data_IF_384024374300
#
_entry.id   IF_384024374300
#
_cell.length_a   1.000
_cell.length_b   1.000
_cell.length_c   1.000
_cell.angle_alpha   90.00
_cell.angle_beta   90.00
_cell.angle_gamma   90.00
#
_symmetry.space_group_name_H-M   'P 1'
#
loop_
_entity.id
_entity.type
_entity.pdbx_description
1 polymer ?
#
# COMPACT_ATOMS: atom_id res chain seq x y z
N UNK A 1 -0.05 -38.35 -2.39
CA UNK A 1 0.99 -37.84 -3.81
C UNK A 1 0.75 -35.90 -3.98
N UNK A 2 0.98 -36.11 -2.11
CA UNK A 2 0.53 -34.14 -2.22
C UNK A 2 1.97 -33.33 -1.51
N UNK A 3 2.30 -32.63 -1.76
CA UNK A 3 2.83 -31.28 -1.09
C UNK A 3 4.18 -31.71 -1.03
N UNK A 4 4.77 -32.18 -2.73
CA UNK A 4 6.30 -31.58 -2.43
C UNK A 4 6.88 -29.85 -3.08
N UNK A 5 5.54 -29.02 -3.16
CA UNK A 5 5.94 -27.96 -3.88
C UNK A 5 4.87 -26.31 -3.14
N UNK A 6 4.94 -26.69 -2.12
CA UNK A 6 3.93 -25.31 -1.51
C UNK A 6 4.58 -24.50 -0.11
N UNK A 7 5.24 -23.14 -0.19
CA UNK A 7 5.90 -22.73 -0.10
C UNK A 7 5.03 -21.86 1.24
N UNK A 8 5.25 -22.19 2.33
CA UNK A 8 4.28 -21.35 3.40
C UNK A 8 4.23 -19.72 3.30
N UNK A 9 5.73 -19.38 3.44
CA UNK A 9 6.16 -18.27 3.05
C UNK A 9 6.82 -18.32 1.89
N UNK A 10 6.31 -16.85 1.20
CA UNK A 10 6.91 -16.43 -0.33
C UNK A 10 7.30 -14.46 -0.12
N UNK A 11 8.31 -14.18 -0.41
CA UNK A 11 8.80 -13.16 -0.57
C UNK A 11 8.64 -12.21 -1.96
N UNK A 12 7.56 -10.77 -1.27
CA UNK A 12 7.68 -10.75 -2.96
C UNK A 12 7.85 -9.09 -3.00
N UNK A 13 8.85 -8.55 -3.78
CA UNK A 13 8.59 -6.46 -3.32
C UNK A 13 9.33 -6.35 -1.80
N UNK A 14 10.42 -6.96 -1.23
CA UNK A 14 10.79 -7.23 0.05
C UNK A 14 9.48 -6.95 1.09
N UNK A 15 8.73 -8.00 0.82
CA UNK A 15 7.97 -8.10 1.98
C UNK A 15 7.31 -9.87 1.95
N UNK A 16 7.11 -10.39 3.10
CA UNK A 16 6.87 -11.92 3.15
C UNK A 16 5.06 -12.04 3.13
N UNK A 17 4.55 -12.82 2.22
CA UNK A 17 3.57 -13.27 2.59
C UNK A 17 3.42 -13.95 2.70
N UNK A 18 2.16 -14.65 3.20
CA UNK A 18 1.39 -16.26 3.44
C UNK A 18 1.06 -17.03 2.33
N UNK A 19 1.45 -18.16 2.32
CA UNK A 19 1.64 -18.98 1.27
C UNK A 19 -0.25 -19.57 1.01
N UNK A 20 -0.98 -19.37 2.44
CA UNK A 20 -1.72 -19.80 2.17
C UNK A 20 -2.99 -19.32 1.59
N UNK A 21 -3.05 -17.82 1.77
CA UNK A 21 -3.97 -17.00 0.97
C UNK A 21 -4.04 -16.84 -0.77
N UNK A 22 -5.51 -16.81 -1.14
CA UNK A 22 -5.10 -16.61 -2.57
C UNK A 22 -4.20 -15.11 -2.58
N UNK A 23 -3.63 -15.24 -3.73
CA UNK A 23 -2.43 -14.40 -4.40
C UNK A 23 -3.31 -12.67 -4.43
N UNK A 24 -4.34 -12.56 -4.70
CA UNK A 24 -5.53 -11.36 -4.48
C UNK A 24 -5.22 -10.65 -3.52
N UNK A 25 -5.38 -11.56 -2.42
CA UNK A 25 -5.58 -11.17 -0.81
C UNK A 25 -3.77 -11.01 -0.15
N UNK A 26 -3.16 -12.05 -0.54
CA UNK A 26 -1.86 -11.82 -0.09
C UNK A 26 -1.14 -10.67 -0.69
N UNK A 27 -1.29 -9.88 -1.99
CA UNK A 27 -0.18 -9.03 -2.45
C UNK A 27 -0.53 -7.84 -1.55
N UNK A 28 -1.82 -7.98 -1.01
CA UNK A 28 -2.37 -6.70 -0.28
C UNK A 28 -1.67 -6.24 0.97
N UNK A 29 -0.92 -7.06 1.44
CA UNK A 29 0.00 -7.07 2.70
C UNK A 29 1.19 -6.00 2.11
N UNK A 30 1.79 -6.01 0.74
CA UNK A 30 2.92 -4.86 0.67
C UNK A 30 1.96 -3.75 1.00
N UNK A 31 2.71 -2.77 1.13
CA UNK A 31 1.78 -1.28 1.30
C UNK A 31 2.17 -0.78 0.32
N UNK A 32 0.86 -0.28 0.09
CA UNK A 32 0.86 0.79 -1.73
C UNK A 32 -0.21 -0.17 -2.89
N UNK A 33 0.06 -1.43 -2.50
CA UNK A 33 -0.80 -2.59 -3.09
C UNK A 33 -2.47 -2.23 -2.59
N UNK A 34 -3.54 -2.05 -2.93
CA UNK A 34 -5.02 -2.68 -2.92
C UNK A 34 -5.62 -3.80 -3.85
N UNK A 35 -6.55 -4.00 -3.45
CA UNK A 35 -7.70 -5.05 -4.01
C UNK A 35 -7.47 -4.87 -5.78
N UNK A 36 -7.96 -3.86 -5.94
CA UNK A 36 -7.68 -3.41 -7.35
C UNK A 36 -6.42 -3.40 -8.21
N UNK A 37 -5.28 -2.87 -7.40
CA UNK A 37 -4.40 -2.73 -8.20
C UNK A 37 -3.90 -4.07 -8.08
N UNK A 38 -3.92 -5.39 -7.03
CA UNK A 38 -3.62 -6.51 -7.08
C UNK A 38 -4.36 -7.28 -8.01
N UNK A 39 -5.62 -6.83 -7.92
CA UNK A 39 -6.34 -7.55 -9.40
C UNK A 39 -5.58 -7.19 -10.70
N UNK A 40 -5.22 -6.55 -11.29
CA UNK A 40 -4.47 -5.79 -12.11
C UNK A 40 -3.33 -6.37 -12.37
N UNK A 41 -2.35 -6.43 -11.43
CA UNK A 41 -0.92 -7.02 -11.18
C UNK A 41 -1.10 -9.05 -11.60
N UNK A 42 -2.66 -9.18 -11.17
CA UNK A 42 -2.77 -10.89 -11.45
C UNK A 42 -3.09 -11.00 -12.88
N UNK A 43 -3.66 -9.89 -14.00
CA UNK A 43 -4.21 -10.00 -15.03
C UNK A 43 -3.05 -9.60 -15.85
N UNK A 44 -2.22 -8.69 -15.44
CA UNK A 44 -0.55 -8.88 -15.88
C UNK A 44 -0.04 -10.12 -16.54
N UNK A 45 0.49 -10.23 -15.40
CA UNK A 45 1.21 -11.59 -14.74
C UNK A 45 0.30 -12.68 -15.02
N UNK A 46 -0.05 -12.75 -16.25
CA UNK A 46 -1.47 -14.01 -16.28
C UNK A 46 -1.69 -14.83 -15.42
N UNK A 47 -1.50 -14.14 -13.99
CA UNK A 47 -1.31 -15.40 -12.85
C UNK A 47 -2.94 -15.33 -12.45
N UNK A 48 -3.77 -16.59 -11.70
CA UNK A 48 -5.41 -16.59 -11.66
C UNK A 48 -5.20 -16.20 -10.38
N UNK A 49 -5.97 -15.05 -10.11
CA UNK A 49 -5.75 -14.21 -8.68
C UNK A 49 -6.40 -15.03 -7.42
N UNK A 50 -7.06 -16.40 -7.89
CA UNK A 50 -7.79 -17.16 -6.80
C UNK A 50 -6.80 -18.72 -6.49
N UNK A 51 -5.65 -18.69 -7.26
CA UNK A 51 -4.65 -19.51 -6.93
C UNK A 51 -3.68 -19.41 -5.36
N UNK A 52 -3.26 -20.36 -4.35
CA UNK A 52 -2.84 -20.03 -3.23
C UNK A 52 -1.72 -19.27 -3.59
N UNK A 53 -0.96 -18.63 -3.01
CA UNK A 53 -0.06 -17.90 -3.18
C UNK A 53 1.59 -18.80 -2.91
N UNK A 54 0.97 -19.98 -2.13
CA UNK A 54 2.12 -20.93 -1.65
C UNK A 54 2.75 -21.81 -2.78
N UNK A 55 1.60 -21.84 -4.07
CA UNK A 55 1.62 -22.51 -5.03
C UNK A 55 2.30 -21.90 -6.23
N UNK A 56 2.79 -20.72 -6.09
CA UNK A 56 3.55 -19.93 -7.53
C UNK A 56 4.98 -20.43 -7.37
N UNK A 57 5.21 -20.37 -9.02
CA UNK A 57 6.58 -20.69 -9.41
C UNK A 57 7.35 -19.69 -10.03
N UNK A 58 9.06 -19.95 -9.02
CA UNK A 58 9.34 -18.65 -8.95
C UNK A 58 9.06 -17.49 -10.43
N UNK A 59 9.31 -18.07 -11.38
CA UNK A 59 8.69 -16.84 -12.51
C UNK A 59 7.75 -16.33 -12.65
N UNK A 60 7.08 -16.92 -11.75
CA UNK A 60 5.61 -16.44 -11.75
C UNK A 60 5.95 -15.18 -10.23
N UNK A 61 6.78 -15.57 -9.39
CA UNK A 61 7.43 -14.78 -8.93
C UNK A 61 7.46 -13.36 -8.91
N UNK A 62 8.76 -13.36 -10.08
CA UNK A 62 9.14 -12.63 -10.61
C UNK A 62 8.40 -11.37 -11.13
N UNK A 63 7.52 -11.88 -12.36
CA UNK A 63 6.39 -11.20 -13.22
C UNK A 63 5.43 -10.06 -12.56
N UNK A 64 5.16 -10.78 -11.05
CA UNK A 64 4.18 -10.14 -10.42
C UNK A 64 5.20 -9.46 -9.51
N UNK A 65 6.39 -9.32 -8.85
CA UNK A 65 7.37 -8.42 -8.63
C UNK A 65 7.62 -7.83 -9.87
N UNK A 66 7.89 -7.42 -10.92
CA UNK A 66 8.24 -6.62 -12.41
C UNK A 66 6.97 -5.73 -12.69
N UNK A 67 5.96 -6.30 -12.26
CA UNK A 67 4.43 -5.62 -12.74
C UNK A 67 4.36 -5.07 -11.53
N UNK A 68 4.29 -4.85 -10.27
CA UNK A 68 4.18 -3.90 -8.93
C UNK A 68 5.22 -3.39 -9.11
N UNK A 69 6.47 -3.29 -9.51
CA UNK A 69 7.63 -2.10 -9.81
C UNK A 69 7.36 -1.01 -10.67
N UNK A 70 7.42 -1.98 -11.69
CA UNK A 70 7.12 -0.92 -13.37
C UNK A 70 5.53 -1.17 -13.84
N UNK A 71 4.55 -0.84 -13.08
CA UNK A 71 3.69 -1.09 -13.91
C UNK A 71 3.58 -0.01 -15.13
N UNK A 72 4.34 1.26 -15.70
CA UNK A 72 4.42 1.69 -16.93
C UNK A 72 4.68 0.80 -18.23
N UNK A 73 5.50 -0.37 -17.97
CA UNK A 73 5.86 -1.25 -18.94
C UNK A 73 5.19 -1.97 -18.98
N UNK A 74 4.05 -2.26 -18.53
CA UNK A 74 2.87 -3.58 -19.07
C UNK A 74 1.67 -1.86 -19.63
N UNK A 75 1.85 -0.70 -19.87
CA UNK A 75 0.74 -0.41 -20.32
C UNK A 75 -0.59 -0.03 -19.26
N UNK A 76 -0.48 -0.15 -17.74
CA UNK A 76 -0.89 0.05 -16.78
C UNK A 76 -1.07 1.55 -16.91
N UNK A 77 -2.37 1.92 -17.23
CA UNK A 77 -3.30 3.23 -16.93
C UNK A 77 -2.95 3.92 -15.61
N UNK A 78 -2.23 5.73 -15.91
CA UNK A 78 -1.25 6.45 -14.91
C UNK A 78 -2.64 6.58 -13.53
N UNK A 79 -3.99 6.73 -13.62
CA UNK A 79 -5.10 6.96 -12.82
C UNK A 79 -5.26 5.58 -11.53
N UNK A 80 -4.41 4.76 -12.25
CA UNK A 80 -4.41 3.61 -11.20
C UNK A 80 -3.02 3.37 -10.01
N UNK A 81 -2.07 4.69 -10.42
CA UNK A 81 -0.77 4.87 -9.82
C UNK A 81 -1.19 5.49 -8.41
N UNK A 82 -0.56 5.38 -7.42
CA UNK A 82 -0.83 6.49 -6.44
C UNK A 82 -0.08 7.16 -5.69
N UNK A 83 0.82 7.62 -6.80
CA UNK A 83 1.33 9.19 -6.73
C UNK A 83 1.53 9.55 -8.06
N UNK A 84 0.63 10.56 -8.17
CA UNK A 84 0.18 11.12 -9.75
C UNK A 84 1.01 12.73 -9.40
N UNK A 85 1.85 13.00 -10.39
CA UNK A 85 2.26 14.37 -10.72
C UNK A 85 3.05 14.71 -9.64
N UNK A 86 4.06 14.05 -9.47
CA UNK A 86 4.62 14.13 -8.44
C UNK A 86 5.54 15.49 -8.35
N UNK A 87 5.57 16.19 -7.41
CA UNK A 87 6.25 18.13 -7.16
C UNK A 87 7.49 18.51 -7.66
N UNK A 88 7.97 17.30 -7.42
CA UNK A 88 9.85 17.37 -7.50
C UNK A 88 9.91 17.07 -8.99
N UNK A 89 9.70 15.82 -9.79
CA UNK A 89 9.45 15.18 -10.81
C UNK A 89 8.58 15.30 -11.88
N UNK A 90 7.24 15.71 -11.27
CA UNK A 90 6.39 15.97 -12.51
C UNK A 90 5.77 14.29 -13.02
N UNK A 91 6.54 13.43 -12.61
CA UNK A 91 5.42 12.00 -12.89
C UNK A 91 4.72 11.19 -12.44
N UNK A 92 4.00 10.77 -12.73
CA UNK A 92 3.29 9.64 -12.26
C UNK A 92 3.81 8.14 -11.87
N UNK A 93 4.34 7.82 -10.41
CA UNK A 93 4.92 6.52 -10.18
C UNK A 93 3.67 5.80 -9.07
N UNK A 94 4.24 4.77 -9.09
CA UNK A 94 3.63 3.68 -8.14
C UNK A 94 4.47 3.36 -7.21
N UNK A 95 4.23 3.34 -5.85
CA UNK A 95 5.33 3.55 -4.79
C UNK A 95 4.43 2.74 -3.85
N UNK A 96 5.63 1.74 -3.60
CA UNK A 96 5.01 0.48 -2.33
C UNK A 96 6.19 0.54 -1.26
N UNK A 97 5.92 -0.20 0.05
CA UNK A 97 6.37 -0.99 1.18
C UNK A 97 7.27 -0.08 1.84
N UNK A 98 8.27 0.81 2.01
CA UNK A 98 9.08 1.16 2.70
C UNK A 98 9.17 2.69 2.17
N UNK A 99 9.15 3.28 0.97
CA UNK A 99 9.58 4.96 -0.08
C UNK A 99 7.94 4.77 0.16
N UNK A 100 7.07 4.23 0.38
CA UNK A 100 5.46 4.93 0.35
C UNK A 100 5.65 5.34 1.98
N UNK A 101 6.24 5.14 2.65
CA UNK A 101 6.75 5.55 4.11
C UNK A 101 7.10 6.78 4.72
N UNK A 102 8.33 6.60 3.84
CA UNK A 102 9.25 7.68 3.80
C UNK A 102 8.84 8.87 3.05
N UNK A 103 8.46 8.71 1.43
CA UNK A 103 7.95 9.93 0.75
C UNK A 103 6.75 10.46 1.49
N UNK A 104 5.80 9.96 2.09
CA UNK A 104 4.60 10.51 3.21
C UNK A 104 5.23 11.46 3.96
N UNK A 105 6.35 10.68 4.91
CA UNK A 105 6.74 11.33 6.15
C UNK A 105 7.34 13.05 5.50
N UNK A 106 8.25 12.82 4.38
CA UNK A 106 8.77 14.43 3.64
C UNK A 106 7.89 15.01 3.36
N UNK A 107 6.84 14.51 2.83
CA UNK A 107 5.03 15.59 2.62
C UNK A 107 4.76 16.17 4.00
N UNK A 108 5.04 15.45 4.65
CA UNK A 108 4.31 16.00 6.09
C UNK A 108 5.44 16.68 6.52
N UNK A 109 6.87 16.62 6.53
CA UNK A 109 7.63 17.50 7.01
C UNK A 109 7.67 18.59 6.16
N UNK A 110 7.45 18.96 5.03
CA UNK A 110 7.65 19.80 3.89
C UNK A 110 6.41 20.80 4.11
N UNK A 111 5.36 20.05 4.22
CA UNK A 111 4.18 21.17 4.79
C UNK A 111 4.29 21.89 5.81
N UNK A 112 5.18 21.21 7.28
CA UNK A 112 5.48 21.64 8.84
C UNK A 112 6.41 22.72 8.37
N UNK A 113 7.07 22.36 7.53
CA UNK A 113 8.71 23.62 7.36
C UNK A 113 8.43 24.55 6.49
N UNK A 114 7.35 24.80 5.25
CA UNK A 114 6.93 25.57 4.92
C UNK A 114 5.50 26.88 6.01
N UNK A 115 5.42 26.05 7.19
CA UNK A 115 4.18 26.22 7.96
C UNK A 115 2.93 27.03 7.51
N UNK A 116 2.23 25.90 6.17
CA UNK A 116 1.02 25.72 5.56
C UNK A 116 0.11 26.07 7.27
N UNK A 117 -1.17 25.90 6.56
CA UNK A 117 -2.38 25.50 7.07
C UNK A 117 -2.39 23.97 8.13
N UNK A 118 -2.44 23.22 6.70
CA UNK A 118 -2.45 22.02 6.92
C UNK A 118 -0.91 21.61 8.03
N UNK A 119 0.01 21.78 7.63
CA UNK A 119 1.42 21.24 8.20
C UNK A 119 1.27 21.66 9.68
N UNK A 120 0.54 22.93 10.64
CA UNK A 120 0.39 23.29 11.54
C UNK A 120 -0.27 22.62 12.47
N UNK A 121 -1.60 21.94 11.73
CA UNK A 121 -2.75 21.17 12.24
C UNK A 121 -1.76 19.89 12.13
N UNK A 122 -1.46 19.08 11.46
CA UNK A 122 -0.66 17.85 11.43
C UNK A 122 0.30 17.85 12.46
N UNK A 123 1.16 19.16 12.77
CA UNK A 123 2.33 19.22 14.05
C UNK A 123 1.85 19.09 15.24
N UNK A 124 0.76 19.67 15.01
CA UNK A 124 -0.64 19.62 16.49
C UNK A 124 -1.20 18.36 16.51
N UNK A 125 -1.35 17.36 15.85
CA UNK A 125 -2.32 16.65 15.70
C UNK A 125 -3.29 16.67 15.56
N UNK A 126 -4.04 17.87 14.92
CA UNK A 126 -5.42 17.75 14.48
C UNK A 126 -5.97 17.66 13.11
N UNK A 127 -7.36 17.44 12.95
CA UNK A 127 -7.67 17.57 11.88
C UNK A 127 -7.16 18.04 10.31
N UNK A 128 -7.17 17.57 9.46
CA UNK A 128 -6.55 18.36 8.36
C UNK A 128 -7.74 19.12 7.72
N UNK A 129 -8.94 18.74 7.32
CA UNK A 129 -9.81 18.78 6.44
C UNK A 129 -11.21 19.88 6.51
N UNK A 130 -10.49 21.03 7.98
CA UNK A 130 -11.51 21.46 8.21
C UNK A 130 -12.75 21.29 9.21
N UNK A 131 -12.91 19.82 9.94
CA UNK A 131 -13.56 19.24 10.96
C UNK A 131 -13.64 19.90 12.30
N UNK A 132 -14.95 20.00 12.76
CA UNK A 132 -15.29 20.74 14.20
C UNK A 132 -14.21 20.27 15.15
N UNK A 133 -13.66 21.20 15.82
CA UNK A 133 -12.54 20.63 17.21
C UNK A 133 -13.07 20.74 17.93
N UNK A 134 -14.31 21.65 18.49
CA UNK A 134 -14.89 22.19 19.61
C UNK A 134 -15.94 20.42 20.25
N UNK A 135 -16.18 19.88 19.47
CA UNK A 135 -17.15 18.59 20.25
C UNK A 135 -16.11 16.87 20.02
N UNK A 136 -15.56 17.03 18.96
CA UNK A 136 -14.93 15.85 18.40
C UNK A 136 -13.33 16.07 18.41
N UNK A 137 -12.39 15.22 18.38
CA UNK A 137 -10.92 14.53 18.64
C UNK A 137 -10.66 15.69 19.66
N UNK A 138 -11.10 15.62 21.03
CA UNK A 138 -10.69 16.08 22.09
C UNK A 138 -9.70 15.18 23.10
N UNK A 139 -8.47 15.61 23.30
CA UNK A 139 -7.58 14.33 24.09
C UNK A 139 -8.49 14.08 25.46
N UNK A 140 -8.85 14.94 26.06
CA UNK A 140 -10.38 14.85 26.85
C UNK A 140 -11.35 13.72 27.13
N UNK A 141 -12.19 13.53 25.89
CA UNK A 141 -12.79 12.61 24.88
C UNK A 141 -12.03 11.36 24.65
N UNK A 142 -11.75 10.64 26.09
CA UNK A 142 -10.87 9.43 25.80
C UNK A 142 -11.09 8.32 24.63
N UNK A 143 -9.55 7.49 24.37
CA UNK A 143 -10.57 6.65 23.54
C UNK A 143 -11.58 5.75 23.44
N UNK A 144 -12.44 6.22 23.08
CA UNK A 144 -14.18 5.31 23.34
C UNK A 144 -13.33 3.70 23.89
N UNK A 145 -14.15 3.73 24.94
CA UNK A 145 -13.15 2.17 25.70
C UNK A 145 -14.53 1.32 25.38
N UNK A 146 -15.25 1.44 24.52
CA UNK A 146 -16.56 0.26 24.03
C UNK A 146 -16.07 -0.34 22.92
N UNK A 147 -15.21 0.20 21.74
CA UNK A 147 -14.57 -0.18 20.60
C UNK A 147 -13.56 -1.20 20.52
N UNK A 148 -13.53 -2.42 20.60
CA UNK A 148 -12.86 -4.07 20.37
C UNK A 148 -12.42 -3.46 19.52
N UNK A 149 -11.30 -2.91 19.33
CA UNK A 149 -9.99 -3.14 17.95
C UNK A 149 -10.22 -4.58 17.34
N UNK A 150 -10.14 -4.74 16.23
CA UNK A 150 -8.92 -5.75 15.43
C UNK A 150 -7.96 -5.77 15.78
N UNK A 151 -7.41 -7.23 16.77
CA UNK A 151 -6.13 -7.15 16.79
C UNK A 151 -5.78 -8.02 15.32
#
# INVERSE_FOLDING_TARGET
MAEENFKHIIRVANTDLKGEKQISFALQKIKGVGTMFSHMVCRVAKVPKEKKAGTLNDKEVKALEEAILDPKKFSVPSWLYNRRKDYETGEDTHIISGDLKFIKENDVKRLQKTKSYKGLRLAVGLPVRGQRTKSNFRRTKGKGLGVKKKK
#
